data_IF_092841522989
#
_entry.id   IF_092841522989
#
_cell.length_a   1.000
_cell.length_b   1.000
_cell.length_c   1.000
_cell.angle_alpha   90.00
_cell.angle_beta   90.00
_cell.angle_gamma   90.00
#
_symmetry.space_group_name_H-M   'P 1'
#
loop_
_entity.id
_entity.type
_entity.pdbx_description
1 polymer ?
#
# COMPACT_ATOMS: atom_id res chain seq x y z
N UNK A 1 -6.63 -7.87 -23.91
CA UNK A 1 -7.22 -8.95 -22.86
C UNK A 1 -8.41 -8.98 -21.96
N UNK A 2 -8.62 -8.16 -21.16
CA UNK A 2 -9.63 -7.89 -20.46
C UNK A 2 -11.20 -7.75 -20.88
N UNK A 3 -10.55 -6.29 -21.92
CA UNK A 3 -12.18 -6.31 -23.34
C UNK A 3 -12.26 -7.50 -23.73
N UNK A 4 -11.18 -8.23 -23.77
CA UNK A 4 -12.02 -9.60 -24.56
C UNK A 4 -12.46 -10.41 -24.06
N UNK A 5 -12.31 -10.79 -22.71
CA UNK A 5 -12.61 -11.32 -21.73
C UNK A 5 -14.02 -11.30 -21.46
N UNK A 6 -14.26 -10.51 -20.86
CA UNK A 6 -15.57 -9.38 -20.86
C UNK A 6 -16.35 -9.16 -21.86
N UNK A 7 -16.30 -9.37 -23.50
CA UNK A 7 -16.75 -9.65 -24.95
C UNK A 7 -17.45 -11.02 -25.30
N UNK A 8 -16.13 -11.56 -24.52
CA UNK A 8 -16.46 -13.40 -24.29
C UNK A 8 -17.82 -13.72 -23.12
N UNK A 9 -17.96 -13.08 -22.34
CA UNK A 9 -18.50 -13.28 -21.29
C UNK A 9 -19.98 -12.61 -21.24
N UNK A 10 -19.52 -11.51 -21.59
CA UNK A 10 -21.08 -11.01 -22.16
C UNK A 10 -22.74 -11.13 -22.21
N UNK A 11 -22.59 -12.49 -23.00
CA UNK A 11 -23.73 -13.23 -23.37
C UNK A 11 -24.10 -14.42 -22.62
N UNK A 12 -22.84 -14.53 -21.41
CA UNK A 12 -23.55 -15.07 -19.75
C UNK A 12 -24.04 -14.34 -19.05
N UNK A 13 -23.23 -13.22 -18.68
CA UNK A 13 -23.64 -12.26 -17.90
C UNK A 13 -25.19 -12.17 -17.37
N UNK A 14 -26.29 -11.65 -17.74
CA UNK A 14 -27.57 -11.84 -17.43
C UNK A 14 -27.88 -13.41 -16.43
N UNK A 15 -26.98 -14.07 -16.84
CA UNK A 15 -27.32 -15.69 -16.01
C UNK A 15 -26.56 -15.62 -14.34
N UNK A 16 -25.56 -14.96 -14.89
CA UNK A 16 -24.68 -15.09 -14.03
C UNK A 16 -25.30 -14.17 -12.57
N UNK A 17 -24.79 -14.46 -11.21
CA UNK A 17 -24.77 -14.32 -10.36
C UNK A 17 -24.01 -13.12 -9.33
N UNK A 18 -24.26 -12.36 -8.81
CA UNK A 18 -23.10 -11.19 -8.33
C UNK A 18 -21.72 -11.38 -7.93
N UNK A 19 -21.65 -13.20 -7.26
CA UNK A 19 -20.80 -13.27 -6.43
C UNK A 19 -20.15 -13.69 -8.27
N UNK A 20 -20.19 -14.26 -8.79
CA UNK A 20 -19.86 -14.63 -10.04
C UNK A 20 -19.12 -13.83 -10.96
N UNK A 21 -19.96 -12.77 -11.45
CA UNK A 21 -19.74 -11.41 -11.88
C UNK A 21 -18.32 -10.64 -10.90
N UNK A 22 -18.33 -10.64 -9.41
CA UNK A 22 -17.20 -10.29 -8.88
C UNK A 22 -15.93 -11.44 -9.13
N UNK A 23 -16.18 -12.36 -9.52
CA UNK A 23 -14.58 -13.61 -9.54
C UNK A 23 -13.99 -13.09 -10.67
N UNK A 24 -15.40 -12.78 -12.04
CA UNK A 24 -14.89 -12.65 -13.30
C UNK A 24 -13.85 -11.31 -13.65
N UNK A 25 -14.41 -10.31 -12.57
CA UNK A 25 -13.26 -9.09 -12.72
C UNK A 25 -12.12 -9.40 -11.71
N UNK A 26 -12.46 -10.50 -10.70
CA UNK A 26 -10.90 -10.55 -10.06
C UNK A 26 -9.98 -11.15 -10.94
N UNK A 27 -10.56 -11.73 -11.25
CA UNK A 27 -9.60 -13.20 -12.10
C UNK A 27 -9.33 -12.03 -13.33
N UNK A 28 -9.54 -11.46 -14.19
CA UNK A 28 -9.50 -10.59 -15.79
C UNK A 28 -9.01 -9.34 -15.36
N UNK A 29 -9.59 -8.45 -14.62
CA UNK A 29 -9.61 -7.42 -15.22
C UNK A 29 -7.90 -6.32 -13.66
N UNK A 30 -8.78 -6.73 -12.58
CA UNK A 30 -8.18 -6.66 -11.60
C UNK A 30 -6.41 -6.60 -11.73
N UNK A 31 -5.77 -8.34 -11.64
CA UNK A 31 -4.73 -8.27 -11.38
C UNK A 31 -4.05 -7.44 -13.14
N UNK A 32 -4.66 -7.39 -14.26
CA UNK A 32 -3.28 -6.26 -14.89
C UNK A 32 -3.74 -4.48 -14.54
N UNK A 33 -4.97 -4.40 -13.73
CA UNK A 33 -4.68 -3.38 -13.38
C UNK A 33 -3.51 -2.93 -12.03
N UNK A 34 -3.35 -4.19 -11.00
CA UNK A 34 -2.49 -4.15 -9.84
C UNK A 34 -0.92 -4.42 -10.62
N UNK A 35 -1.10 -5.37 -11.63
CA UNK A 35 0.82 -5.27 -12.17
C UNK A 35 0.99 -4.14 -12.52
N UNK A 36 0.30 -3.14 -13.34
CA UNK A 36 0.95 -1.71 -14.02
C UNK A 36 0.93 -1.14 -12.85
N UNK A 37 -0.04 -1.03 -11.94
CA UNK A 37 0.29 -0.40 -10.47
C UNK A 37 1.23 -0.42 -9.32
N UNK A 38 1.80 -1.70 -9.25
CA UNK A 38 2.66 -2.70 -8.52
C UNK A 38 4.05 -1.74 -9.65
N UNK A 39 4.29 -2.34 -10.83
CA UNK A 39 5.17 -1.45 -11.55
C UNK A 39 5.63 0.01 -11.95
N UNK A 40 4.47 1.03 -11.64
CA UNK A 40 4.42 2.26 -11.65
C UNK A 40 5.16 2.47 -9.70
N UNK A 41 4.76 1.38 -8.95
CA UNK A 41 5.24 1.50 -7.58
C UNK A 41 6.58 1.11 -7.34
N UNK A 42 6.72 0.35 -7.70
CA UNK A 42 8.46 -0.31 -7.79
C UNK A 42 9.21 0.70 -8.70
N UNK A 43 8.73 1.37 -10.20
CA UNK A 43 9.23 2.04 -10.74
C UNK A 43 9.87 3.71 -9.97
N UNK A 44 8.65 3.91 -9.16
CA UNK A 44 8.71 4.93 -8.58
C UNK A 44 9.58 4.70 -7.63
N UNK A 45 9.66 3.90 -6.41
CA UNK A 45 10.94 3.76 -5.49
C UNK A 45 12.43 3.53 -5.96
N UNK A 46 12.36 2.88 -7.13
CA UNK A 46 13.36 2.81 -7.70
C UNK A 46 14.50 3.90 -7.69
N UNK A 47 13.83 4.78 -8.77
CA UNK A 47 14.05 6.29 -8.85
C UNK A 47 14.31 7.29 -7.73
N UNK A 48 13.26 7.35 -6.83
CA UNK A 48 13.82 7.86 -5.99
C UNK A 48 14.82 7.52 -4.79
N UNK A 49 15.29 6.27 -4.84
CA UNK A 49 16.36 5.72 -4.12
C UNK A 49 17.45 5.97 -4.89
N UNK A 50 17.66 5.81 -5.87
CA UNK A 50 18.75 6.51 -7.18
C UNK A 50 18.87 8.14 -6.60
N UNK A 51 17.96 9.04 -6.56
CA UNK A 51 17.94 10.31 -6.24
C UNK A 51 18.29 10.25 -4.94
N UNK A 52 18.03 9.76 -4.30
CA UNK A 52 18.77 9.55 -2.59
C UNK A 52 19.86 9.37 -2.57
N UNK A 53 20.40 8.44 -3.25
CA UNK A 53 21.91 7.96 -3.07
C UNK A 53 23.11 8.82 -3.34
N UNK A 54 22.38 10.17 -4.74
CA UNK A 54 23.43 10.35 -5.51
C UNK A 54 22.95 11.91 -4.48
N UNK A 55 22.23 12.33 -3.12
CA UNK A 55 22.88 13.10 -2.64
C UNK A 55 21.74 14.70 -3.54
N UNK A 56 20.71 14.31 -4.16
CA UNK A 56 20.24 15.90 -5.31
C UNK A 56 18.95 15.84 -4.94
N UNK A 57 18.20 14.59 -3.37
CA UNK A 57 16.90 15.29 -3.49
C UNK A 57 16.92 14.63 -2.21
N UNK A 58 17.04 15.56 -0.79
CA UNK A 58 16.61 14.76 0.41
C UNK A 58 15.53 14.84 0.69
N UNK A 59 14.48 15.26 0.14
CA UNK A 59 12.86 14.54 0.40
C UNK A 59 11.94 13.40 -0.62
N UNK A 60 13.60 12.39 -1.27
CA UNK A 60 13.13 11.84 -2.32
C UNK A 60 11.69 10.61 -1.23
N UNK A 61 12.02 10.20 -0.07
CA UNK A 61 11.15 9.14 0.92
C UNK A 61 9.75 10.00 1.17
N UNK A 62 9.58 11.35 0.79
CA UNK A 62 8.59 12.05 0.23
C UNK A 62 7.56 11.74 -0.58
N UNK A 63 8.38 11.86 -1.87
CA UNK A 63 7.81 11.43 -3.22
C UNK A 63 7.36 10.62 -3.11
N UNK A 64 8.19 9.13 -2.91
CA UNK A 64 8.05 8.04 -2.80
C UNK A 64 6.65 7.50 -2.39
N UNK A 65 6.39 8.26 -0.84
CA UNK A 65 5.31 8.11 -0.31
C UNK A 65 4.16 8.49 -1.23
N UNK A 66 4.58 9.44 -1.42
CA UNK A 66 3.12 10.86 -2.39
C UNK A 66 2.53 9.79 -3.65
N UNK A 67 3.40 10.09 -4.21
CA UNK A 67 3.45 8.65 -5.24
C UNK A 67 2.75 7.33 -5.49
N UNK A 68 2.99 6.72 -3.88
CA UNK A 68 2.21 5.51 -4.14
C UNK A 68 0.94 6.03 -3.11
N UNK A 69 0.34 6.89 -2.43
CA UNK A 69 -0.74 7.49 -2.69
C UNK A 69 -1.54 8.03 -3.73
N UNK A 70 -0.89 8.65 -4.91
CA UNK A 70 -1.48 8.50 -5.87
C UNK A 70 -2.01 7.40 -6.81
N UNK A 71 -0.76 6.25 -6.24
CA UNK A 71 -0.82 5.47 -7.31
C UNK A 71 -2.13 4.59 -6.89
N UNK A 72 -2.08 4.63 -5.69
CA UNK A 72 -3.03 3.89 -5.04
C UNK A 72 -4.69 4.25 -5.15
N UNK A 73 -5.07 5.57 -4.90
CA UNK A 73 -6.01 5.83 -5.29
C UNK A 73 -6.53 5.90 -6.78
N UNK A 74 -5.31 6.29 -7.68
CA UNK A 74 -5.48 6.29 -9.23
C UNK A 74 -6.35 4.76 -9.30
N UNK A 75 -5.03 3.73 -9.00
CA UNK A 75 -5.78 2.49 -8.99
C UNK A 75 -7.09 2.46 -9.03
N UNK A 76 -7.47 2.93 -7.64
CA UNK A 76 -9.04 2.78 -6.97
C UNK A 76 -10.49 3.13 -7.83
N UNK A 77 -9.99 4.47 -8.34
CA UNK A 77 -10.51 5.32 -9.33
C UNK A 77 -10.49 4.67 -10.66
N UNK A 78 -9.60 3.82 -11.50
CA UNK A 78 -9.85 3.27 -12.67
C UNK A 78 -10.57 1.77 -12.38
N UNK A 79 -10.80 1.07 -11.31
CA UNK A 79 -11.40 0.20 -10.94
C UNK A 79 -13.03 0.56 -11.01
N UNK A 80 -13.29 1.55 -10.18
CA UNK A 80 -14.74 2.44 -10.26
C UNK A 80 -14.87 3.01 -11.62
N UNK A 81 -14.34 3.38 -12.78
CA UNK A 81 -14.62 4.05 -13.66
C UNK A 81 -14.78 2.73 -14.57
N UNK A 82 -13.79 1.55 -14.99
CA UNK A 82 -14.46 0.24 -15.29
C UNK A 82 -15.29 -0.22 -15.16
N UNK A 83 -15.94 -0.23 -13.43
CA UNK A 83 -17.29 -0.60 -13.20
C UNK A 83 -18.48 -0.35 -14.03
N UNK A 84 -18.23 1.16 -13.58
CA UNK A 84 -18.85 2.35 -14.13
C UNK A 84 -19.51 2.10 -15.68
N UNK A 85 -18.26 1.80 -16.33
CA UNK A 85 -18.39 2.26 -17.74
C UNK A 85 -18.68 0.28 -18.32
N UNK A 86 -18.00 -0.59 -17.72
CA UNK A 86 -18.98 -1.66 -18.13
C UNK A 86 -20.23 -2.32 -17.76
N UNK A 87 -21.02 -2.08 -18.54
CA UNK A 87 -22.38 -2.53 -19.45
C UNK A 87 -22.46 -3.92 -20.40
N UNK A 88 -21.77 -4.39 -19.97
CA UNK A 88 -22.02 -5.75 -21.19
C UNK A 88 -23.63 -6.10 -21.41
N UNK A 89 -23.75 -5.81 -22.53
CA UNK A 89 -25.65 -6.23 -22.78
C UNK A 89 -26.57 -4.73 -22.15
N UNK A 90 -25.86 -4.28 -21.28
CA UNK A 90 -26.85 -2.95 -21.04
C UNK A 90 -26.95 -3.13 -19.28
N UNK A 91 -26.11 -4.18 -18.81
CA UNK A 91 -26.46 -4.54 -17.33
C UNK A 91 -25.18 -4.39 -16.93
N UNK A 92 -25.47 -3.48 -15.59
CA UNK A 92 -23.95 -2.83 -14.45
C UNK A 92 -23.30 -3.95 -14.16
N UNK A 93 -22.05 -3.91 -14.04
CA UNK A 93 -21.48 -5.13 -13.66
C UNK A 93 -21.24 -5.43 -12.38
N UNK A 94 -21.92 -4.59 -11.43
CA UNK A 94 -21.82 -4.32 -10.08
C UNK A 94 -22.12 -3.21 -9.81
N UNK A 95 -23.11 -3.05 -8.63
CA UNK A 95 -24.00 -2.04 -8.42
C UNK A 95 -22.76 -1.18 -7.55
N UNK A 96 -22.55 0.09 -7.90
CA UNK A 96 -21.31 0.42 -7.14
C UNK A 96 -22.36 1.25 -5.36
N UNK A 97 -23.11 1.64 -5.56
CA UNK A 97 -24.36 1.97 -4.38
C UNK A 97 -24.07 0.85 -3.39
N UNK A 98 -24.59 -0.05 -4.29
CA UNK A 98 -24.98 -1.40 -3.42
C UNK A 98 -23.22 -1.73 -2.59
N UNK A 99 -22.41 -1.49 -3.47
CA UNK A 99 -20.82 -1.74 -3.05
C UNK A 99 -20.77 -1.39 -2.44
N UNK A 100 -20.39 0.03 -2.14
CA UNK A 100 -20.22 0.77 -0.82
C UNK A 100 -20.72 0.60 0.45
N UNK A 101 -22.09 0.90 0.26
CA UNK A 101 -22.98 0.38 1.49
C UNK A 101 -22.58 -0.86 1.93
N UNK A 102 -22.14 -2.16 1.17
CA UNK A 102 -22.18 -3.22 1.76
C UNK A 102 -20.31 -3.57 2.46
N UNK A 103 -19.71 -3.01 1.67
CA UNK A 103 -18.41 -2.60 2.51
C UNK A 103 -18.33 -2.21 3.90
N UNK A 104 -18.93 -0.63 3.85
CA UNK A 104 -19.30 -0.05 4.93
C UNK A 104 -19.42 -0.94 6.32
N UNK A 105 -20.88 -2.25 5.66
CA UNK A 105 -21.09 -2.54 6.91
C UNK A 105 -20.55 -3.81 7.59
N UNK A 106 -20.30 -3.71 8.61
CA UNK A 106 -19.30 -4.88 9.43
C UNK A 106 -19.47 -6.55 8.89
N UNK A 107 -21.02 -6.64 9.00
CA UNK A 107 -21.17 -8.40 8.88
C UNK A 107 -21.14 -9.01 7.20
N UNK A 108 -21.16 -7.25 6.19
CA UNK A 108 -21.32 -7.90 4.87
C UNK A 108 -19.90 -7.59 4.11
N UNK A 109 -18.85 -6.60 4.98
CA UNK A 109 -17.67 -6.82 4.26
C UNK A 109 -16.61 -7.78 3.92
N UNK A 110 -17.03 -8.96 5.03
CA UNK A 110 -16.32 -10.16 4.01
C UNK A 110 -16.18 -10.82 3.16
N UNK A 111 -17.27 -10.60 2.61
CA UNK A 111 -18.11 -10.87 1.34
C UNK A 111 -17.16 -10.51 0.10
N UNK A 112 -16.92 -9.22 -0.06
CA UNK A 112 -15.84 -8.51 -0.45
C UNK A 112 -14.36 -8.41 -0.08
N UNK A 113 -13.79 -9.45 0.09
CA UNK A 113 -12.42 -9.39 0.77
C UNK A 113 -11.48 -9.69 -0.28
N UNK A 114 -12.25 -10.39 -1.55
CA UNK A 114 -11.41 -10.43 -2.69
C UNK A 114 -11.05 -9.38 -3.36
N UNK A 115 -12.22 -7.60 -3.08
CA UNK A 115 -11.74 -6.98 -4.03
C UNK A 115 -10.63 -6.01 -2.89
N UNK A 116 -11.00 -5.99 -1.39
CA UNK A 116 -10.42 -5.82 -0.28
C UNK A 116 -8.75 -6.08 -0.78
N UNK A 117 -8.63 -7.27 -0.75
CA UNK A 117 -6.78 -8.23 -0.68
C UNK A 117 -6.66 -7.45 -1.89
N UNK A 118 -7.42 -7.41 -3.22
CA UNK A 118 -7.06 -7.02 -4.08
C UNK A 118 -6.40 -5.00 -4.60
N UNK A 119 -7.16 -4.63 -3.80
CA UNK A 119 -7.24 -3.14 -3.67
C UNK A 119 -5.62 -2.88 -2.71
N UNK A 120 -5.94 -3.22 -1.34
CA UNK A 120 -4.51 -3.44 -0.91
C UNK A 120 -3.48 -3.45 -0.89
N UNK A 121 -3.18 -5.14 -1.22
CA UNK A 121 -1.96 -5.76 -1.90
C UNK A 121 -0.76 -4.88 -2.46
N UNK A 122 -1.44 -4.02 -3.28
CA UNK A 122 -0.33 -3.11 -3.95
C UNK A 122 0.23 -1.85 -3.25
N UNK A 123 -0.20 -2.28 -1.65
CA UNK A 123 -0.04 -1.91 -0.42
C UNK A 123 1.60 -2.41 -0.31
N UNK A 124 1.01 -3.79 -0.55
CA UNK A 124 2.47 -4.59 0.16
C UNK A 124 3.53 -4.49 -0.12
N UNK A 125 4.30 -4.14 -1.25
CA UNK A 125 5.27 -3.32 -1.27
C UNK A 125 6.28 -2.05 -1.29
N UNK A 126 4.92 -0.77 -0.69
CA UNK A 126 4.74 -0.21 0.00
C UNK A 126 5.06 -0.02 0.96
N UNK A 127 4.50 -1.22 1.95
CA UNK A 127 4.81 -1.84 3.62
C UNK A 127 5.99 -2.40 3.66
N UNK A 128 6.61 -3.07 2.96
CA UNK A 128 7.45 -3.99 2.70
C UNK A 128 8.69 -2.84 2.72
N UNK A 129 8.85 -1.67 1.88
CA UNK A 129 9.60 -0.40 1.47
C UNK A 129 9.84 0.52 2.87
N UNK A 130 8.56 0.43 3.28
CA UNK A 130 8.55 1.46 4.44
C UNK A 130 8.72 0.43 5.91
N UNK A 131 8.95 -0.82 5.99
CA UNK A 131 9.97 -1.62 7.22
C UNK A 131 11.23 -1.07 7.17
N UNK A 132 12.07 -1.36 5.57
CA UNK A 132 13.14 -1.52 5.78
C UNK A 132 13.48 -0.13 5.59
N UNK A 133 12.77 1.36 5.20
CA UNK A 133 13.33 2.35 5.56
C UNK A 133 13.68 2.61 7.03
N UNK A 134 12.55 2.14 8.04
CA UNK A 134 12.32 2.82 9.26
C UNK A 134 13.59 1.49 9.71
N UNK A 135 13.81 0.83 9.20
CA UNK A 135 14.91 -0.02 9.90
C UNK A 135 16.21 0.80 9.65
N UNK A 136 16.41 1.05 8.73
CA UNK A 136 17.52 2.24 7.63
C UNK A 136 17.72 3.11 9.03
N UNK A 137 16.45 3.96 9.39
CA UNK A 137 16.13 5.42 9.67
C UNK A 137 16.99 5.18 11.63
N UNK A 138 17.00 4.04 12.33
CA UNK A 138 17.27 3.54 13.42
C UNK A 138 18.42 3.37 13.47
N UNK A 139 19.55 2.85 12.25
CA UNK A 139 20.80 2.12 12.72
C UNK A 139 21.35 3.05 11.49
N UNK A 140 21.09 4.10 10.60
CA UNK A 140 21.69 5.07 9.93
C UNK A 140 22.20 6.73 11.06
N UNK A 141 23.25 6.60 11.42
CA UNK A 141 23.80 7.58 12.28
C UNK A 141 24.81 8.56 11.54
N UNK A 142 24.45 9.70 11.48
CA UNK A 142 25.23 10.99 11.35
C UNK A 142 26.88 10.64 11.60
N UNK A 143 27.83 10.46 10.20
CA UNK A 143 29.15 10.37 10.49
C UNK A 143 29.87 10.57 11.80
N UNK A 144 29.88 11.88 12.76
CA UNK A 144 30.25 12.28 13.85
C UNK A 144 30.12 11.07 15.37
N UNK A 145 28.55 10.96 15.22
CA UNK A 145 27.97 9.85 16.11
C UNK A 145 28.52 8.46 16.14
N UNK A 146 28.97 8.11 14.27
CA UNK A 146 29.62 6.83 14.36
C UNK A 146 30.76 6.91 14.78
N UNK A 147 31.49 7.19 14.23
CA UNK A 147 32.60 7.48 14.94
C UNK A 147 32.93 7.60 16.29
N UNK A 148 31.78 8.53 16.80
CA UNK A 148 31.82 8.51 18.24
C UNK A 148 32.05 6.74 18.89
N UNK A 149 30.64 6.35 18.63
CA UNK A 149 30.12 4.72 18.77
C UNK A 149 31.55 3.88 18.72
N UNK A 150 32.05 4.04 17.48
CA UNK A 150 33.33 2.85 17.20
C UNK A 150 34.41 3.52 18.23
N UNK A 151 34.68 4.68 18.60
CA UNK A 151 35.91 5.00 19.45
C UNK A 151 35.23 3.85 20.87
N UNK A 152 33.95 4.52 21.32
CA UNK A 152 33.37 3.89 22.40
C UNK A 152 33.56 2.63 22.68
N UNK A 153 34.01 1.31 21.32
CA UNK A 153 33.53 -0.06 21.00
C UNK A 153 35.07 -0.38 21.36
N UNK A 154 35.55 0.85 20.30
CA UNK A 154 37.42 -0.08 20.27
C UNK A 154 37.90 0.22 21.59
N UNK A 155 37.99 1.00 22.46
CA UNK A 155 38.06 1.67 23.40
C UNK A 155 37.59 1.14 24.69
N UNK A 156 37.17 -0.21 24.62
CA UNK A 156 36.05 -1.29 25.48
C UNK A 156 37.46 -1.96 26.24
N UNK A 157 38.66 -2.46 25.88
CA UNK A 157 39.59 -3.18 26.64
C UNK A 157 40.18 -2.03 28.19
N UNK A 158 39.94 -0.62 27.89
CA UNK A 158 40.64 0.32 28.57
C UNK A 158 40.07 0.94 29.30
N UNK A 159 38.49 1.27 29.10
CA UNK A 159 37.59 2.67 29.64
C UNK A 159 35.97 1.33 29.26
N UNK A 160 36.04 0.91 31.07
CA UNK A 160 34.60 0.00 30.35
C UNK A 160 33.21 0.67 30.84
N UNK A 161 33.30 2.22 30.62
CA UNK A 161 32.55 3.38 30.95
C UNK A 161 31.92 3.37 29.20
N UNK A 162 33.17 4.15 28.55
CA UNK A 162 32.69 4.01 26.92
C UNK A 162 32.67 2.79 26.88
N UNK A 163 33.19 1.38 26.88
CA UNK A 163 32.31 0.15 26.36
C UNK A 163 30.71 -0.03 26.88
N UNK A 164 30.25 0.30 27.69
CA UNK A 164 29.13 0.48 28.07
C UNK A 164 28.00 1.25 27.57
N UNK A 165 28.78 2.69 26.90
CA UNK A 165 27.88 3.27 26.12
C UNK A 165 27.90 3.07 25.09
N UNK A 166 28.53 2.57 24.41
CA UNK A 166 28.99 1.80 22.90
C UNK A 166 27.84 1.11 22.94
N UNK A 167 27.90 0.15 23.52
CA UNK A 167 27.18 -1.37 23.74
C UNK A 167 26.07 -1.20 23.77
N UNK A 168 25.24 0.13 25.03
CA UNK A 168 24.13 0.54 25.10
C UNK A 168 23.06 1.45 23.68
N UNK A 169 23.87 2.25 23.07
CA UNK A 169 23.36 3.08 21.96
C UNK A 169 23.63 1.72 21.27
N UNK A 170 24.18 0.69 20.55
CA UNK A 170 24.12 -0.24 19.58
C UNK A 170 22.67 -0.70 19.88
N UNK A 171 22.57 -1.36 20.81
CA UNK A 171 21.67 -2.36 21.49
C UNK A 171 20.50 -1.40 20.81
N UNK A 172 20.40 -0.27 21.46
CA UNK A 172 19.43 0.85 21.34
C UNK A 172 18.71 1.09 20.19
N UNK A 173 20.15 0.73 19.17
CA UNK A 173 19.63 1.43 17.65
C UNK A 173 18.78 0.23 17.15
N UNK A 174 19.20 -0.80 17.03
CA UNK A 174 18.84 -2.12 16.71
C UNK A 174 17.03 -2.93 17.27
N UNK A 175 17.12 -2.25 18.88
CA UNK A 175 15.68 -2.57 19.79
C UNK A 175 14.57 -1.58 18.75
N UNK A 176 15.40 -0.19 18.54
CA UNK A 176 14.27 0.97 17.98
C UNK A 176 13.61 1.05 16.62
N UNK A 177 15.08 0.07 15.59
CA UNK A 177 14.57 -0.35 14.09
C UNK A 177 14.13 -1.34 14.62
N UNK A 178 13.62 -2.49 15.04
CA UNK A 178 12.92 -3.41 15.03
C UNK A 178 11.58 -3.30 15.63
N UNK A 179 11.36 -2.76 17.12
CA UNK A 179 10.17 -2.55 17.65
C UNK A 179 9.01 -1.58 17.09
N UNK A 180 9.76 -0.65 16.32
CA UNK A 180 9.40 0.92 15.90
C UNK A 180 8.10 0.22 14.84
N UNK A 181 8.90 -0.48 13.49
CA UNK A 181 8.16 -0.85 12.57
C UNK A 181 6.82 -1.59 13.39
N UNK A 182 7.18 -2.66 13.92
CA UNK A 182 6.12 -3.82 14.32
C UNK A 182 4.82 -2.87 15.14
N UNK A 183 5.63 -2.20 16.07
CA UNK A 183 4.55 -0.98 16.67
C UNK A 183 3.72 -0.39 15.60
N UNK A 184 4.57 0.40 14.39
CA UNK A 184 3.25 1.40 13.42
C UNK A 184 2.67 0.14 12.53
N UNK A 185 2.95 -1.18 12.29
CA UNK A 185 1.76 -2.27 11.93
C UNK A 185 0.74 -2.65 12.91
N UNK A 186 1.26 -3.00 13.99
CA UNK A 186 0.02 -2.98 15.22
C UNK A 186 -0.30 -1.78 15.32
N UNK A 187 -0.42 -0.32 15.42
CA UNK A 187 -1.08 0.61 15.55
C UNK A 187 -1.82 0.60 14.04
N UNK A 188 -1.79 0.47 13.08
CA UNK A 188 -1.98 0.37 11.53
C UNK A 188 -3.28 -0.70 11.30
N UNK A 189 -3.17 -1.50 11.85
CA UNK A 189 -4.26 -2.65 12.00
C UNK A 189 -5.31 -2.32 13.41
N UNK A 190 -4.70 -1.85 14.24
CA UNK A 190 -6.25 -1.20 15.32
C UNK A 190 -6.77 0.00 14.54
N UNK A 191 -6.11 0.95 14.00
CA UNK A 191 -6.97 2.15 12.77
C UNK A 191 -7.44 1.60 12.09
N UNK A 192 -7.54 0.14 11.29
CA UNK A 192 -7.86 0.07 10.16
C UNK A 192 -9.33 0.32 9.92
N UNK A 193 -10.15 0.19 10.48
CA UNK A 193 -11.59 0.48 10.38
C UNK A 193 -11.73 1.97 9.92
N UNK A 194 -10.94 2.56 10.38
CA UNK A 194 -10.82 4.13 10.58
C UNK A 194 -10.16 4.42 8.56
N UNK A 195 -8.83 3.81 8.38
CA UNK A 195 -8.55 4.03 7.56
C UNK A 195 -8.77 3.49 5.77
N UNK A 196 -9.73 1.99 6.39
CA UNK A 196 -11.13 1.76 5.65
C UNK A 196 -12.62 2.80 4.78
N UNK A 197 -12.61 2.60 6.43
CA UNK A 197 -13.91 4.31 6.20
C UNK A 197 -13.07 5.01 4.86
N UNK A 198 -12.30 6.18 5.65
CA UNK A 198 -11.69 7.23 4.84
C UNK A 198 -11.63 6.19 3.44
N UNK A 199 -10.60 5.95 3.19
CA UNK A 199 -10.56 5.36 2.18
C UNK A 199 -11.61 4.84 1.20
N UNK A 200 -12.73 4.35 1.79
CA UNK A 200 -14.22 4.47 0.73
C UNK A 200 -15.03 5.36 0.71
N UNK A 201 -14.98 6.56 1.48
CA UNK A 201 -15.36 7.86 1.61
C UNK A 201 -14.54 8.96 0.07
N UNK A 202 -13.31 8.68 -0.32
CA UNK A 202 -12.69 9.10 -1.00
C UNK A 202 -13.32 8.53 -2.66
N UNK A 203 -13.79 6.84 -1.99
CA UNK A 203 -14.07 6.66 -3.63
C UNK A 203 -15.45 6.72 -4.08
N UNK A 204 -16.17 6.95 -2.86
CA UNK A 204 -17.43 6.93 -3.38
C UNK A 204 -17.76 8.49 -3.36
N UNK A 205 -17.27 9.42 -3.21
CA UNK A 205 -16.91 10.33 -3.67
C UNK A 205 -16.50 11.01 -4.63
N UNK A 206 -15.60 10.00 -5.51
CA UNK A 206 -15.18 9.49 -6.43
C UNK A 206 -16.62 8.91 -7.37
N UNK A 207 -17.03 8.41 -7.34
CA UNK A 207 -17.69 7.57 -7.74
C UNK A 207 -19.54 8.17 -8.23
N UNK A 208 -19.97 9.66 -6.91
CA UNK A 208 -20.63 10.41 -7.35
C UNK A 208 -20.30 11.76 -8.21
N UNK A 209 -19.11 11.90 -8.02
CA UNK A 209 -18.43 12.87 -9.61
C UNK A 209 -18.49 12.62 -10.41
N UNK A 210 -18.35 11.43 -11.03
CA UNK A 210 -18.59 10.84 -12.21
C UNK A 210 -20.14 10.09 -12.57
N UNK A 211 -21.31 10.27 -11.56
CA UNK A 211 -22.68 9.83 -11.97
C UNK A 211 -22.86 8.29 -11.37
N UNK A 212 -21.82 7.67 -11.13
CA UNK A 212 -21.72 5.96 -10.76
C UNK A 212 -22.16 5.64 -9.57
N UNK A 213 -22.66 6.57 -8.45
CA UNK A 213 -23.10 6.17 -7.05
C UNK A 213 -23.82 7.40 -6.75
#
# INVERSE_FOLDING_TARGET
MALVFVWFATPFMPELDNEERGQLLFLSFLPLVNGLADFASIGLTRWSLRKGVQGMLPWSWVIDLAGAVVIFFGLGAVIILFIHMAQPGGVPLLSLEVLFAEIKGPATRGQYWWLLFMLFSTLIPTVLHGVVAATAFFTIYPKPWRLRITAWLRDAPEDAIAARGGRVTLALAFTLAFFVPVFLIVEAVRWWPGILNGTIWVFEGFACLIGAA
#
